data_IF_691298606862
#
_entry.id   IF_691298606862
#
_cell.length_a   1.000
_cell.length_b   1.000
_cell.length_c   1.000
_cell.angle_alpha   90.00
_cell.angle_beta   90.00
_cell.angle_gamma   90.00
#
_symmetry.space_group_name_H-M   'P 1'
#
loop_
_entity.id
_entity.type
_entity.pdbx_description
1 polymer ?
#
# COMPACT_ATOMS: atom_id res chain seq x y z
N UNK A 1 -23.09 -10.53 -8.56
CA UNK A 1 -22.95 -9.33 -8.00
C UNK A 1 -22.67 -9.59 -6.45
N UNK A 2 -21.42 -9.55 -5.47
CA UNK A 2 -21.70 -9.42 -4.31
C UNK A 2 -22.05 -8.07 -3.17
N UNK A 3 -22.88 -8.08 -2.24
CA UNK A 3 -23.24 -6.84 -1.73
C UNK A 3 -21.42 -5.74 -1.20
N UNK A 4 -21.82 -4.64 -1.56
CA UNK A 4 -20.74 -3.94 -0.84
C UNK A 4 -20.02 -4.32 0.82
N UNK A 5 -20.84 -4.91 1.57
CA UNK A 5 -20.41 -4.58 2.89
C UNK A 5 -19.76 -6.18 2.87
N UNK A 6 -20.04 -7.58 2.56
CA UNK A 6 -19.82 -8.44 2.54
C UNK A 6 -18.40 -8.54 1.99
N UNK A 7 -18.11 -7.55 0.65
CA UNK A 7 -16.53 -7.53 0.42
C UNK A 7 -15.97 -6.68 1.00
N UNK A 8 -16.10 -6.02 2.01
CA UNK A 8 -15.44 -5.17 2.63
C UNK A 8 -15.01 -5.81 4.04
N UNK A 9 -16.01 -6.78 4.58
CA UNK A 9 -15.60 -7.67 5.60
C UNK A 9 -14.61 -8.76 5.52
N UNK A 10 -14.65 -9.35 4.16
CA UNK A 10 -13.74 -10.32 3.75
C UNK A 10 -12.53 -9.81 3.61
N UNK A 11 -12.22 -8.27 3.01
CA UNK A 11 -10.93 -7.85 2.49
C UNK A 11 -10.67 -7.27 3.63
N UNK A 12 -11.46 -6.94 4.57
CA UNK A 12 -10.77 -6.71 6.06
C UNK A 12 -10.11 -8.15 6.88
N UNK A 13 -10.72 -9.39 7.03
CA UNK A 13 -10.70 -10.39 7.19
C UNK A 13 -9.04 -11.12 6.65
N UNK A 14 -9.13 -10.75 5.23
CA UNK A 14 -7.91 -10.70 4.49
C UNK A 14 -6.36 -9.90 5.03
N UNK A 15 -7.04 -8.86 5.23
CA UNK A 15 -5.81 -7.65 5.42
C UNK A 15 -5.28 -8.60 6.90
N UNK A 16 -6.36 -8.98 7.94
CA UNK A 16 -6.16 -9.20 9.33
C UNK A 16 -5.35 -10.83 9.24
N UNK A 17 -5.99 -11.20 8.07
CA UNK A 17 -4.77 -12.78 8.19
C UNK A 17 -3.58 -12.18 7.45
N UNK A 18 -2.93 -11.16 7.12
CA UNK A 18 -1.75 -10.97 6.17
C UNK A 18 -2.12 -11.56 4.79
N UNK A 19 -3.09 -11.85 3.88
CA UNK A 19 -3.20 -12.09 3.03
C UNK A 19 -3.79 -11.12 1.86
N UNK A 20 -2.69 -10.35 1.85
CA UNK A 20 -2.46 -8.76 1.25
C UNK A 20 -2.68 -9.27 -0.32
N UNK A 21 -2.74 -9.57 -0.58
CA UNK A 21 -2.84 -10.27 -2.50
C UNK A 21 -3.96 -10.89 -2.57
N UNK A 22 -5.00 -11.39 -1.63
CA UNK A 22 -6.11 -11.67 -1.66
C UNK A 22 -6.89 -9.95 -1.63
N UNK A 23 -6.88 -9.59 -0.29
CA UNK A 23 -6.96 -8.26 -0.04
C UNK A 23 -7.14 -7.08 -1.19
N UNK A 24 -6.07 -6.76 -1.91
CA UNK A 24 -5.13 -6.54 -3.08
C UNK A 24 -6.00 -6.94 -4.34
N UNK A 25 -6.53 -7.90 -4.40
CA UNK A 25 -7.36 -8.35 -5.57
C UNK A 25 -9.35 -8.33 -5.35
N UNK A 26 -9.45 -8.17 -4.16
CA UNK A 26 -10.93 -7.39 -3.97
C UNK A 26 -10.88 -6.28 -3.92
N UNK A 27 -10.11 -5.46 -3.52
CA UNK A 27 -10.47 -4.17 -3.94
C UNK A 27 -10.21 -3.79 -5.18
N UNK A 28 -8.71 -4.44 -5.57
CA UNK A 28 -8.98 -3.80 -7.19
C UNK A 28 -10.45 -4.51 -7.92
N UNK A 29 -10.70 -5.67 -7.82
CA UNK A 29 -12.24 -6.39 -8.70
C UNK A 29 -13.13 -5.28 -7.81
N UNK A 30 -13.59 -4.85 -7.06
CA UNK A 30 -14.38 -4.34 -6.47
C UNK A 30 -14.34 -3.08 -6.63
N UNK A 31 -13.78 -2.14 -6.96
CA UNK A 31 -13.15 -0.81 -7.19
C UNK A 31 -13.83 0.13 -5.62
N UNK A 32 -13.13 -1.03 -4.93
CA UNK A 32 -12.69 -0.22 -3.57
C UNK A 32 -11.70 0.95 -3.33
N UNK A 33 -12.26 1.71 -2.18
CA UNK A 33 -10.89 2.71 -2.23
C UNK A 33 -9.49 2.19 -2.10
N UNK A 34 -8.37 2.31 -2.67
CA UNK A 34 -7.38 1.87 -2.40
C UNK A 34 -6.82 2.17 -0.96
N UNK A 35 -6.79 3.52 -0.49
CA UNK A 35 -6.78 3.81 0.87
C UNK A 35 -7.21 2.75 2.01
N UNK A 36 -8.26 2.10 1.22
CA UNK A 36 -8.71 0.84 2.54
C UNK A 36 -7.51 -0.07 3.05
N UNK A 37 -6.59 -0.44 2.25
CA UNK A 37 -5.00 -1.11 2.86
C UNK A 37 -4.86 -0.05 4.06
N UNK A 38 -4.79 0.79 4.16
CA UNK A 38 -3.56 1.77 5.13
C UNK A 38 -4.41 2.31 6.30
N UNK A 39 -5.72 2.72 5.48
CA UNK A 39 -6.49 3.53 6.77
C UNK A 39 -7.35 2.04 7.33
N UNK A 40 -7.46 1.04 7.37
CA UNK A 40 -8.05 0.08 8.31
C UNK A 40 -7.03 -0.39 9.39
N UNK A 41 -5.67 0.33 9.35
CA UNK A 41 -4.71 0.23 10.39
C UNK A 41 -3.60 0.21 10.00
N UNK A 42 -3.14 1.59 10.33
CA UNK A 42 -1.78 2.61 9.22
C UNK A 42 -0.49 1.83 10.02
N UNK A 43 -0.55 1.11 11.52
CA UNK A 43 0.42 0.87 12.04
C UNK A 43 0.78 -0.76 11.55
N UNK A 44 -0.21 -1.39 11.56
CA UNK A 44 0.01 -3.00 11.10
C UNK A 44 0.05 -3.00 9.56
N UNK A 45 -0.13 -2.13 8.35
CA UNK A 45 0.07 -2.18 7.53
C UNK A 45 1.55 -1.37 6.99
N UNK A 46 2.21 -0.65 8.33
CA UNK A 46 3.85 -0.23 7.85
C UNK A 46 4.39 -1.24 8.63
N UNK A 47 4.14 -2.35 9.72
CA UNK A 47 4.56 -3.20 9.68
C UNK A 47 4.72 -5.01 8.92
N UNK A 48 3.65 -4.78 8.28
CA UNK A 48 3.23 -5.93 7.31
C UNK A 48 3.62 -5.17 5.74
N UNK A 49 4.61 -4.39 5.62
CA UNK A 49 4.85 -4.04 4.11
C UNK A 49 5.56 -4.71 3.49
N UNK A 50 6.93 -5.46 4.03
CA UNK A 50 7.75 -6.13 3.72
C UNK A 50 6.55 -7.36 2.89
N UNK A 51 6.00 -8.08 3.92
CA UNK A 51 5.13 -8.84 3.21
C UNK A 51 4.03 -8.68 2.15
N UNK A 52 3.69 -7.09 2.14
CA UNK A 52 2.86 -6.97 0.95
C UNK A 52 3.49 -6.57 -0.10
N UNK A 53 4.70 -6.00 -0.17
CA UNK A 53 5.61 -5.53 -1.35
C UNK A 53 5.82 -7.28 -1.72
N UNK A 54 6.16 -8.20 -0.94
CA UNK A 54 6.05 -9.63 -1.69
C UNK A 54 4.92 -10.56 -2.18
N UNK A 55 3.81 -10.67 -1.53
CA UNK A 55 2.48 -10.96 -2.07
C UNK A 55 2.24 -10.67 -3.18
N UNK A 56 2.62 -8.95 -3.85
CA UNK A 56 2.09 -8.62 -4.56
C UNK A 56 2.87 -8.83 -6.35
N UNK A 57 4.12 -9.11 -5.54
CA UNK A 57 4.79 -9.67 -6.88
C UNK A 57 4.94 -8.93 -8.02
N UNK A 58 4.43 -7.43 -7.96
CA UNK A 58 4.50 -6.79 -9.21
C UNK A 58 4.41 -5.22 -8.97
N UNK A 59 5.38 -5.02 -9.50
CA UNK A 59 5.90 -3.22 -9.41
C UNK A 59 4.41 -2.70 -9.80
N UNK A 60 4.36 -3.03 -10.77
CA UNK A 60 3.10 -2.35 -11.41
C UNK A 60 1.54 -2.71 -10.49
N UNK A 61 1.61 -3.06 -9.44
CA UNK A 61 0.64 -3.59 -8.69
C UNK A 61 0.83 -2.25 -7.06
N UNK A 62 2.12 -2.37 -7.07
CA UNK A 62 2.87 -1.79 -6.09
C UNK A 62 2.47 -0.10 -6.59
N UNK A 63 2.96 -0.37 -7.81
CA UNK A 63 2.86 1.46 -7.84
C UNK A 63 1.35 2.09 -8.64
N UNK A 64 0.53 1.23 -8.49
CA UNK A 64 -0.88 0.97 -8.50
C UNK A 64 -1.55 1.65 -7.18
N UNK A 65 -1.22 0.79 -6.20
CA UNK A 65 -1.49 1.18 -5.23
C UNK A 65 -1.14 2.35 -4.52
N UNK A 66 0.15 2.83 -4.67
CA UNK A 66 0.81 4.05 -4.00
C UNK A 66 0.64 5.14 -4.92
N UNK A 67 0.17 5.56 -6.09
CA UNK A 67 -0.45 6.14 -6.68
C UNK A 67 -1.86 6.79 -6.72
N UNK A 68 -2.99 5.50 -5.94
CA UNK A 68 -4.00 5.96 -5.15
C UNK A 68 -3.96 6.20 -3.98
N UNK A 69 -3.32 6.17 -3.00
CA UNK A 69 -3.04 6.90 -1.82
C UNK A 69 -3.23 8.32 -1.90
N UNK A 70 -4.01 8.74 -0.54
CA UNK A 70 -4.36 10.14 -0.59
C UNK A 70 -4.11 10.64 1.13
N UNK A 71 -3.27 11.61 1.54
CA UNK A 71 -2.91 12.17 2.78
C UNK A 71 -4.19 12.60 3.29
N UNK A 72 -5.51 13.16 2.29
CA UNK A 72 -6.44 13.95 3.01
C UNK A 72 -7.93 13.67 3.28
N UNK A 73 -7.74 12.01 3.53
CA UNK A 73 -9.19 11.26 3.55
C UNK A 73 -8.55 10.02 4.39
N UNK A 74 -9.34 9.58 5.30
CA UNK A 74 -10.06 8.76 6.37
C UNK A 74 -11.23 7.92 5.63
N UNK A 75 -10.92 7.08 4.70
CA UNK A 75 -11.83 5.80 3.86
C UNK A 75 -12.48 5.25 4.78
N UNK A 76 -12.15 4.98 6.14
CA UNK A 76 -12.92 3.62 6.96
C UNK A 76 -14.02 4.85 7.64
N UNK A 77 -13.66 6.20 8.32
CA UNK A 77 -14.31 6.84 8.95
C UNK A 77 -15.44 8.00 8.31
N UNK A 78 -15.44 8.09 6.88
CA UNK A 78 -15.76 9.46 6.19
C UNK A 78 -16.33 8.47 4.48
N UNK A 79 -15.91 6.91 4.10
CA UNK A 79 -16.69 6.69 3.02
C UNK A 79 -16.94 5.03 3.59
N UNK A 80 -16.71 4.69 4.70
CA UNK A 80 -17.13 2.88 5.31
C UNK A 80 -17.21 2.89 6.82
N UNK A 81 -18.06 4.20 7.00
CA UNK A 81 -18.62 4.33 8.73
C UNK A 81 -18.83 2.43 9.10
N UNK A 82 -19.71 2.00 8.81
CA UNK A 82 -20.10 0.50 9.03
C UNK A 82 -19.12 -0.52 9.07
N UNK A 83 -17.46 -0.42 8.95
CA UNK A 83 -16.94 -1.60 8.96
C UNK A 83 -16.50 -1.25 10.83
N UNK A 84 -16.69 -2.37 11.53
CA UNK A 84 -16.00 -2.41 12.74
C UNK A 84 -14.75 -2.07 13.24
N UNK A 85 -14.34 -0.74 13.77
CA UNK A 85 -12.48 -1.11 14.23
C UNK A 85 -12.81 -0.94 15.16
N UNK A 86 -11.61 -1.85 15.46
CA UNK A 86 -11.35 -2.66 17.08
C UNK A 86 -9.92 -1.06 17.33
N UNK A 87 -10.73 -0.31 17.40
CA UNK A 87 -9.96 0.95 18.33
C UNK A 87 -8.49 1.27 17.46
N UNK A 88 -9.01 2.49 16.68
CA UNK A 88 -8.90 3.56 15.68
C UNK A 88 -7.75 4.54 16.24
N UNK A 89 -6.52 5.04 16.95
CA UNK A 89 -6.34 5.86 17.16
C UNK A 89 -6.32 6.99 16.50
N UNK A 90 -7.08 8.37 16.44
CA UNK A 90 -7.74 8.86 15.50
C UNK A 90 -6.41 10.04 15.17
N UNK A 91 -5.29 9.79 15.61
CA UNK A 91 -4.04 10.41 14.99
C UNK A 91 -2.92 9.68 14.27
N UNK A 92 -3.68 8.58 13.69
CA UNK A 92 -2.67 7.88 12.86
C UNK A 92 -2.94 8.20 11.76
N UNK A 93 -3.75 8.74 11.17
CA UNK A 93 -3.96 9.05 9.83
C UNK A 93 -3.77 10.69 9.77
N UNK A 94 -2.77 11.00 10.18
CA UNK A 94 -2.43 12.79 10.46
C UNK A 94 -1.23 12.72 8.99
N UNK A 95 -1.13 14.15 8.67
CA UNK A 95 -0.55 14.82 7.70
C UNK A 95 1.05 13.90 7.51
N UNK A 96 1.04 12.93 6.34
CA UNK A 96 2.20 12.60 5.88
C UNK A 96 2.09 11.19 6.14
N UNK A 97 0.61 10.87 6.29
CA UNK A 97 0.66 8.99 6.31
C UNK A 97 1.30 8.36 4.58
N UNK A 98 1.05 8.76 3.54
CA UNK A 98 1.35 8.87 2.04
C UNK A 98 2.97 8.55 2.33
N UNK A 99 3.51 10.02 3.02
CA UNK A 99 4.91 9.99 2.83
C UNK A 99 5.70 8.75 3.97
N UNK A 100 4.76 8.70 4.75
CA UNK A 100 5.27 7.19 5.69
C UNK A 100 5.05 5.73 4.81
N UNK A 101 4.18 5.70 4.04
CA UNK A 101 4.38 4.09 3.37
C UNK A 101 5.33 4.32 2.27
N UNK A 102 5.49 5.47 1.64
CA UNK A 102 6.11 5.59 0.22
C UNK A 102 7.69 5.24 0.68
N UNK A 103 7.94 6.07 2.12
CA UNK A 103 9.03 5.55 2.26
C UNK A 103 9.36 4.21 2.77
N UNK A 104 8.58 3.86 3.75
CA UNK A 104 8.56 2.45 4.30
C UNK A 104 8.74 1.19 2.99
N UNK A 105 7.83 1.36 1.54
CA UNK A 105 8.37 0.35 0.79
C UNK A 105 9.39 0.81 0.30
N UNK A 106 9.83 1.76 0.19
CA UNK A 106 11.70 2.35 -0.63
C UNK A 106 12.71 1.20 0.36
N UNK A 107 12.22 1.56 1.43
CA UNK A 107 13.42 0.90 2.42
C UNK A 107 13.22 -0.45 2.27
N UNK A 108 12.33 -1.40 2.36
CA UNK A 108 12.04 -2.98 1.91
C UNK A 108 12.28 -2.70 0.56
N UNK A 109 12.36 -2.18 -0.63
CA UNK A 109 12.55 -2.69 -1.83
C UNK A 109 14.52 -2.23 -1.91
N UNK A 110 14.83 -1.08 -1.29
CA UNK A 110 16.28 -1.22 -1.18
C UNK A 110 17.48 -2.09 -0.04
N UNK A 111 16.32 -2.74 0.50
CA UNK A 111 16.82 -3.84 1.47
C UNK A 111 17.13 -4.92 0.71
N UNK A 112 15.90 -5.40 -0.04
CA UNK A 112 15.84 -6.40 -0.78
C UNK A 112 16.71 -6.76 -2.38
N UNK A 113 16.88 -5.17 -2.84
CA UNK A 113 17.91 -5.05 -3.64
C UNK A 113 19.48 -5.33 -3.45
N UNK A 114 19.78 -5.38 -2.17
CA UNK A 114 20.84 -5.74 -1.88
C UNK A 114 22.16 -5.20 -2.57
N UNK A 115 22.35 -3.82 -2.70
CA UNK A 115 23.23 -3.31 -3.38
C UNK A 115 23.78 -2.20 -3.03
N UNK A 116 25.12 -3.03 -2.46
CA UNK A 116 26.13 -1.99 -2.66
C UNK A 116 26.50 -1.06 -4.15
N UNK A 117 26.96 0.12 -3.81
CA UNK A 117 26.09 1.26 -4.88
C UNK A 117 26.91 0.95 -6.53
N UNK A 118 27.81 -0.06 -6.59
CA UNK A 118 28.29 -0.55 -8.00
C UNK A 118 27.61 -1.12 -8.73
N UNK A 119 26.62 -1.75 -8.57
CA UNK A 119 25.72 -2.28 -10.05
C UNK A 119 24.94 -1.28 -10.07
N UNK A 120 24.21 -0.55 -9.42
CA UNK A 120 23.51 0.88 -10.21
C UNK A 120 23.98 1.65 -11.38
N UNK A 121 25.03 1.58 -11.08
CA UNK A 121 26.18 3.01 -12.28
C UNK A 121 26.18 2.21 -13.25
N UNK A 122 25.85 0.73 -13.65
CA UNK A 122 25.83 -0.31 -14.50
C UNK A 122 24.69 0.02 -15.58
N UNK A 123 23.44 -0.25 -14.92
CA UNK A 123 22.57 -0.15 -15.73
C UNK A 123 22.02 0.90 -16.13
N UNK A 124 22.34 2.22 -15.17
CA UNK A 124 21.70 3.94 -15.36
C UNK A 124 22.67 4.27 -16.52
N UNK A 125 24.07 3.86 -17.26
CA UNK A 125 24.66 4.39 -18.47
C UNK A 125 24.01 4.97 -19.89
N UNK A 126 23.04 4.36 -20.17
CA UNK A 126 22.45 4.66 -21.47
C UNK A 126 21.14 5.64 -21.26
N UNK A 127 20.79 6.04 -19.83
CA UNK A 127 19.57 6.94 -19.43
C UNK A 127 20.07 8.60 -19.66
N UNK A 128 21.27 8.77 -18.85
CA UNK A 128 21.50 9.55 -17.97
C UNK A 128 22.52 10.47 -19.54
N UNK A 129 22.45 9.97 -20.42
CA UNK A 129 23.17 10.87 -21.87
C UNK A 129 22.82 11.32 -22.69
N UNK A 130 21.10 11.64 -22.65
CA UNK A 130 20.53 11.94 -24.05
C UNK A 130 19.77 12.92 -23.97
N UNK A 131 19.22 13.21 -22.29
CA UNK A 131 18.12 14.10 -22.22
C UNK A 131 18.68 15.03 -21.46
N UNK A 132 19.82 15.86 -21.05
CA UNK A 132 19.61 17.20 -20.47
C UNK A 132 20.77 17.89 -20.59
N UNK A 133 20.71 18.34 -22.16
CA UNK A 133 21.16 19.80 -22.24
C UNK A 133 19.79 20.82 -22.89
#
# INVERSE_FOLDING_TARGET
IAPRPLVLDTTVRAMRAGDWKAAFTLVRKHRIEFNLLADYDLDTFLAATETWVEQLDSSDHVNLVLSNLKDDVDVVAEVYPWIHYPTRPAATLGVGKVARICTRVRDVLSARAGIDWADMEYQMSPVLGTSCS
#
